data_IF_003298251749
#
_entry.id   IF_003298251749
#
_cell.length_a   1.000
_cell.length_b   1.000
_cell.length_c   1.000
_cell.angle_alpha   90.00
_cell.angle_beta   90.00
_cell.angle_gamma   90.00
#
_symmetry.space_group_name_H-M   'P 1'
#
loop_
_entity.id
_entity.type
_entity.pdbx_description
1 polymer ?
#
# COMPACT_ATOMS: atom_id res chain seq x y z
N UNK A 1 -3.77 43.25 -1.49
CA UNK A 1 -4.98 42.57 -1.24
C UNK A 1 -4.51 40.45 -0.86
N UNK A 2 -4.53 39.99 0.49
CA UNK A 2 -4.47 39.03 0.58
C UNK A 2 -5.32 38.18 0.13
N UNK A 3 -4.89 37.27 -0.75
CA UNK A 3 -5.63 35.93 -0.69
C UNK A 3 -6.19 35.12 0.16
N UNK A 4 -7.83 35.79 0.49
CA UNK A 4 -8.68 35.20 1.71
C UNK A 4 -8.09 33.32 1.54
N UNK A 5 -7.46 32.52 2.25
CA UNK A 5 -7.56 31.46 2.10
C UNK A 5 -8.96 30.77 1.90
N UNK A 6 -9.05 29.91 0.52
CA UNK A 6 -10.62 29.75 0.36
C UNK A 6 -11.41 28.38 1.24
N UNK A 7 -12.64 28.70 1.53
CA UNK A 7 -13.33 28.32 2.30
C UNK A 7 -13.58 26.87 2.62
N UNK A 8 -12.40 26.36 3.85
CA UNK A 8 -12.16 25.26 3.38
C UNK A 8 -13.20 23.65 3.52
N UNK A 9 -13.90 23.47 2.83
CA UNK A 9 -15.34 22.65 2.45
C UNK A 9 -15.55 21.59 3.54
N UNK A 10 -14.46 21.63 4.67
CA UNK A 10 -14.28 20.74 5.64
C UNK A 10 -13.54 21.08 6.85
N UNK A 11 -14.06 21.31 7.91
CA UNK A 11 -13.74 21.97 9.20
C UNK A 11 -12.50 20.94 9.84
N UNK A 12 -11.87 21.03 10.76
CA UNK A 12 -10.72 20.26 11.61
C UNK A 12 -12.29 19.02 12.47
N UNK A 13 -12.69 19.40 12.92
CA UNK A 13 -13.54 18.79 13.08
C UNK A 13 -14.70 17.72 12.48
N UNK A 14 -15.26 17.77 11.64
CA UNK A 14 -15.36 17.45 9.98
C UNK A 14 -14.44 16.22 9.74
N UNK A 15 -13.31 16.58 9.29
CA UNK A 15 -12.03 16.24 9.25
C UNK A 15 -11.67 14.59 10.45
N UNK A 16 -11.76 14.96 11.76
CA UNK A 16 -11.57 14.34 12.56
C UNK A 16 -13.00 12.94 12.85
N UNK A 17 -13.94 14.02 12.65
CA UNK A 17 -15.24 12.94 12.97
C UNK A 17 -14.95 11.88 12.35
N UNK A 18 -15.24 12.22 10.21
CA UNK A 18 -14.64 11.30 8.99
C UNK A 18 -13.90 10.11 9.10
N UNK A 19 -12.38 10.42 9.99
CA UNK A 19 -11.13 9.56 10.08
C UNK A 19 -11.70 8.52 11.23
N UNK A 20 -12.41 9.11 12.30
CA UNK A 20 -12.94 8.06 13.41
C UNK A 20 -13.91 7.53 12.57
N UNK A 21 -14.75 7.32 11.70
CA UNK A 21 -15.98 6.07 11.07
C UNK A 21 -15.54 5.44 10.17
N UNK A 22 -14.25 6.19 9.55
CA UNK A 22 -13.29 5.37 8.48
C UNK A 22 -12.20 4.22 9.28
N UNK A 23 -12.05 5.11 10.23
CA UNK A 23 -11.25 4.09 10.79
C UNK A 23 -12.24 2.93 11.66
N UNK A 24 -12.96 2.82 12.16
CA UNK A 24 -14.39 1.84 12.58
C UNK A 24 -14.85 1.08 12.07
N UNK A 25 -14.38 1.56 10.37
CA UNK A 25 -15.49 0.61 9.73
C UNK A 25 -14.50 0.37 8.14
N UNK A 26 -13.39 0.67 8.32
CA UNK A 26 -12.62 0.10 7.33
C UNK A 26 -13.39 0.09 5.72
N UNK A 27 -13.84 1.03 4.98
CA UNK A 27 -15.02 1.02 4.37
C UNK A 27 -14.42 0.28 3.10
N UNK A 28 -14.64 -0.65 2.24
CA UNK A 28 -13.87 -1.51 1.06
C UNK A 28 -15.07 -1.19 -0.26
N UNK A 29 -16.47 -1.81 -0.05
CA UNK A 29 -17.70 -1.75 -0.76
C UNK A 29 -18.06 -0.30 -1.11
N UNK A 30 -19.25 -0.31 -1.64
CA UNK A 30 -20.09 1.14 -1.92
C UNK A 30 -20.67 1.39 -0.62
N UNK A 31 -21.38 0.12 -0.05
CA UNK A 31 -22.38 0.33 0.74
C UNK A 31 -21.79 0.59 2.18
N UNK A 32 -20.72 0.31 2.41
CA UNK A 32 -19.85 0.44 3.45
C UNK A 32 -19.26 1.99 3.62
N UNK A 33 -19.50 3.09 2.23
CA UNK A 33 -19.71 4.16 2.73
C UNK A 33 -20.60 5.33 2.46
N UNK A 34 -21.40 4.62 2.30
CA UNK A 34 -23.00 4.53 2.10
C UNK A 34 -23.61 4.46 3.87
N UNK A 35 -22.88 3.35 4.38
CA UNK A 35 -23.46 3.63 5.73
C UNK A 35 -22.36 4.46 7.05
N UNK A 36 -20.88 5.02 6.59
CA UNK A 36 -20.39 5.76 7.13
C UNK A 36 -20.71 7.34 6.86
N UNK A 37 -21.52 7.38 5.34
CA UNK A 37 -22.07 8.62 5.30
C UNK A 37 -23.62 8.59 6.29
N UNK A 38 -24.21 7.64 6.89
CA UNK A 38 -25.33 7.80 7.26
C UNK A 38 -25.26 8.14 8.91
N UNK A 39 -23.96 7.25 8.95
CA UNK A 39 -23.26 7.60 10.32
C UNK A 39 -22.90 8.99 11.18
N UNK A 40 -22.09 9.31 9.57
CA UNK A 40 -21.44 11.13 9.76
C UNK A 40 -22.63 11.72 10.27
N UNK A 41 -23.59 11.58 9.07
CA UNK A 41 -24.98 12.81 9.45
C UNK A 41 -26.23 12.26 10.48
N UNK A 42 -25.84 11.09 11.12
CA UNK A 42 -26.76 10.96 12.58
C UNK A 42 -26.34 11.86 13.54
N UNK A 43 -25.00 12.34 13.45
CA UNK A 43 -24.28 12.68 15.01
C UNK A 43 -23.78 14.31 14.52
N UNK A 44 -23.77 14.38 13.12
CA UNK A 44 -22.95 15.98 12.79
C UNK A 44 -23.58 16.86 13.85
N UNK A 45 -22.50 17.76 13.92
CA UNK A 45 -22.91 18.79 14.68
C UNK A 45 -23.97 19.74 13.92
N UNK A 46 -24.95 20.68 14.13
CA UNK A 46 -25.55 21.37 13.35
C UNK A 46 -25.52 22.15 12.51
N UNK A 47 -24.23 22.80 12.39
CA UNK A 47 -23.17 23.84 11.41
C UNK A 47 -22.78 23.31 10.29
N UNK A 48 -22.67 21.79 10.38
CA UNK A 48 -21.50 20.62 9.51
C UNK A 48 -22.97 20.83 8.30
N UNK A 49 -22.53 20.49 7.61
CA UNK A 49 -23.46 20.27 6.27
C UNK A 49 -23.58 18.60 5.92
N UNK A 50 -24.60 18.14 5.56
CA UNK A 50 -24.97 16.68 4.98
C UNK A 50 -24.35 16.19 4.23
N UNK A 51 -23.83 15.19 4.03
CA UNK A 51 -22.29 14.75 3.24
C UNK A 51 -22.85 13.45 2.61
N UNK A 52 -22.91 12.97 1.06
CA UNK A 52 -23.14 12.12 0.69
C UNK A 52 -21.89 11.03 0.84
N UNK A 53 -22.40 9.80 0.88
CA UNK A 53 -20.91 8.64 0.44
C UNK A 53 -19.57 9.15 -0.56
N UNK A 54 -20.06 9.71 -1.46
CA UNK A 54 -18.50 9.90 -2.99
C UNK A 54 -18.28 11.30 -1.91
N UNK A 55 -18.38 12.04 -1.80
CA UNK A 55 -18.06 13.63 -0.93
C UNK A 55 -16.99 13.32 0.35
N UNK A 56 -17.14 12.49 1.12
CA UNK A 56 -16.21 11.62 2.34
C UNK A 56 -15.58 10.91 1.76
N UNK A 57 -15.64 10.07 1.02
CA UNK A 57 -14.99 9.31 0.11
C UNK A 57 -13.83 9.83 -0.73
N UNK A 58 -13.76 10.56 -1.16
CA UNK A 58 -13.03 11.62 -2.27
C UNK A 58 -12.37 12.38 -0.98
N UNK A 59 -12.81 13.13 0.47
CA UNK A 59 -12.64 13.72 0.88
C UNK A 59 -10.91 13.18 2.14
N UNK A 60 -11.59 12.11 2.26
CA UNK A 60 -10.60 10.79 3.02
C UNK A 60 -9.76 10.62 2.29
N UNK A 61 -9.83 10.07 0.58
CA UNK A 61 -8.53 10.06 0.01
C UNK A 61 -7.86 10.81 -0.44
N UNK A 62 -8.30 12.61 -0.33
CA UNK A 62 -7.30 13.66 -0.49
C UNK A 62 -6.40 13.87 0.66
N UNK A 63 -6.96 13.67 2.08
CA UNK A 63 -6.43 13.68 3.68
C UNK A 63 -5.30 12.57 3.30
N UNK A 64 -5.49 11.19 2.68
CA UNK A 64 -4.38 10.01 2.70
C UNK A 64 -3.34 10.08 1.40
N UNK A 65 -3.47 11.52 0.53
CA UNK A 65 -2.63 11.26 -0.54
C UNK A 65 -2.12 12.42 -0.50
N UNK A 66 -2.39 13.55 0.47
CA UNK A 66 -1.46 14.67 0.00
C UNK A 66 0.55 14.59 0.82
N UNK A 67 0.74 15.51 0.25
CA UNK A 67 2.49 15.69 0.72
C UNK A 67 2.52 17.08 1.76
N UNK A 68 2.73 17.13 2.88
CA UNK A 68 2.17 18.37 3.88
C UNK A 68 3.21 18.73 4.34
N UNK A 69 3.78 20.37 2.80
CA UNK A 69 4.42 20.97 3.56
C UNK A 69 3.41 22.37 3.22
N UNK A 70 3.66 23.29 4.41
CA UNK A 70 2.91 24.55 4.36
C UNK A 70 1.30 24.36 5.27
N UNK A 71 1.25 22.84 5.59
CA UNK A 71 -0.38 22.82 6.17
C UNK A 71 -0.19 22.99 7.57
N UNK A 72 -1.02 23.64 8.72
CA UNK A 72 -1.24 23.54 9.96
C UNK A 72 -0.84 22.46 10.56
N UNK A 73 -0.66 22.26 11.80
CA UNK A 73 -0.08 20.98 12.59
C UNK A 73 -1.42 20.03 12.75
N UNK A 74 -2.52 20.49 12.92
CA UNK A 74 -3.50 19.47 13.12
C UNK A 74 -4.18 19.18 11.68
N UNK A 75 -3.95 19.33 10.44
CA UNK A 75 -3.71 19.22 9.36
C UNK A 75 -3.08 18.02 9.23
N UNK A 76 -1.49 18.52 9.31
CA UNK A 76 -0.63 16.94 9.66
C UNK A 76 -0.81 16.03 9.88
N UNK A 77 -1.32 16.02 11.02
CA UNK A 77 -1.90 15.03 12.05
C UNK A 77 -2.57 14.30 11.61
N UNK A 78 -4.38 14.64 11.25
CA UNK A 78 -4.84 14.15 10.75
C UNK A 78 -4.92 13.37 9.40
N UNK A 79 -4.01 13.93 8.29
CA UNK A 79 -3.32 13.82 7.39
C UNK A 79 -2.39 11.78 7.48
N UNK A 80 -1.96 12.23 8.65
CA UNK A 80 -0.65 11.59 8.93
C UNK A 80 -1.41 9.69 9.60
N UNK A 81 -2.20 9.95 10.43
CA UNK A 81 -3.21 9.40 10.80
C UNK A 81 -3.94 8.64 9.59
N UNK A 82 -4.76 9.71 8.47
CA UNK A 82 -5.76 8.81 7.58
C UNK A 82 -4.49 8.15 6.43
N UNK A 83 -3.40 8.38 6.51
CA UNK A 83 -2.39 7.23 5.78
C UNK A 83 -2.17 6.12 6.18
N UNK A 84 -2.44 6.30 7.53
CA UNK A 84 -2.19 5.25 8.27
C UNK A 84 -3.53 3.75 8.07
N UNK A 85 -4.71 4.64 8.26
CA UNK A 85 -5.78 4.35 8.57
C UNK A 85 -5.90 3.76 7.32
N UNK A 86 -5.74 4.52 5.75
CA UNK A 86 -6.02 4.25 4.50
C UNK A 86 -4.57 3.21 4.06
N UNK A 87 -3.79 2.83 4.76
CA UNK A 87 -2.46 1.25 4.55
C UNK A 87 -3.15 0.42 5.66
N UNK A 88 -4.12 0.55 6.45
CA UNK A 88 -4.96 -0.70 7.27
C UNK A 88 -6.08 -1.27 6.40
N UNK A 89 -6.78 -0.41 5.38
CA UNK A 89 -7.61 -0.88 4.89
C UNK A 89 -7.11 -1.36 3.50
N UNK A 90 -6.12 -1.38 3.04
CA UNK A 90 -5.21 -2.49 1.76
C UNK A 90 -5.60 -3.42 2.46
N UNK A 91 -4.40 -3.64 3.66
CA UNK A 91 -4.34 -4.63 3.77
C UNK A 91 -5.67 -5.60 4.70
N UNK A 92 -6.92 -5.36 4.96
CA UNK A 92 -7.96 -5.52 5.08
C UNK A 92 -8.51 -5.96 4.04
N UNK A 93 -7.72 -5.65 2.55
CA UNK A 93 -8.51 -6.02 1.24
C UNK A 93 -7.93 -7.32 0.79
N UNK A 94 -6.87 -7.93 1.83
CA UNK A 94 -6.74 -9.32 1.27
C UNK A 94 -8.18 -9.95 0.85
N UNK A 95 -7.53 -10.53 -0.82
CA UNK A 95 -8.36 -11.77 -1.87
C UNK A 95 -8.64 -13.10 -0.28
N UNK A 96 -10.04 -13.49 -0.89
CA UNK A 96 -10.33 -14.40 0.06
C UNK A 96 -9.87 -15.67 0.40
N UNK A 97 -8.77 -15.87 -0.35
CA UNK A 97 -7.99 -17.16 -1.15
C UNK A 97 -7.29 -17.46 0.08
N UNK A 98 -6.55 -16.93 1.58
CA UNK A 98 -6.15 -17.43 2.22
C UNK A 98 -7.06 -17.43 3.75
N UNK A 99 -8.12 -16.68 4.18
CA UNK A 99 -9.17 -17.33 5.14
C UNK A 99 -9.69 -18.56 5.20
N UNK A 100 -9.70 -18.98 3.97
CA UNK A 100 -10.44 -20.22 3.07
C UNK A 100 -8.97 -21.83 3.55
N UNK A 101 -8.05 -21.30 3.15
CA UNK A 101 -7.05 -22.84 3.99
C UNK A 101 -6.77 -22.13 4.98
N UNK A 102 -6.99 -20.98 5.76
CA UNK A 102 -6.83 -21.63 7.45
C UNK A 102 -8.23 -22.15 8.17
N UNK A 103 -9.44 -21.62 7.14
CA UNK A 103 -10.23 -22.63 7.55
C UNK A 103 -10.64 -24.25 7.60
N UNK A 104 -10.41 -24.10 6.19
CA UNK A 104 -10.18 -25.90 5.72
C UNK A 104 -8.95 -26.60 6.29
N UNK A 105 -7.71 -25.94 6.96
CA UNK A 105 -6.99 -27.10 7.96
C UNK A 105 -7.33 -26.82 9.40
N UNK A 106 -8.23 -25.93 9.59
CA UNK A 106 -8.25 -25.82 10.98
C UNK A 106 -9.91 -26.77 11.51
N UNK A 107 -10.50 -27.20 10.13
CA UNK A 107 -11.62 -28.36 10.28
C UNK A 107 -11.22 -29.50 9.80
N UNK A 108 -9.41 -29.95 9.59
CA UNK A 108 -9.62 -31.42 9.57
C UNK A 108 -8.80 -32.06 10.40
N UNK A 109 -8.42 -31.06 11.66
CA UNK A 109 -7.37 -31.48 13.09
C UNK A 109 -8.85 -32.14 13.65
N UNK A 110 -9.88 -31.33 13.57
CA UNK A 110 -11.28 -32.07 14.31
C UNK A 110 -11.44 -33.29 14.04
N UNK A 111 -11.93 -33.95 13.50
CA UNK A 111 -11.97 -35.29 12.84
C UNK A 111 -10.88 -36.35 12.77
N UNK A 112 -10.50 -36.48 13.48
CA UNK A 112 -9.30 -37.78 13.52
C UNK A 112 -9.44 -38.56 14.67
N UNK A 113 -10.87 -39.35 14.66
CA UNK A 113 -10.80 -40.57 15.75
C UNK A 113 -11.94 -41.47 15.14
N UNK A 114 -11.18 -42.62 15.26
CA UNK A 114 -11.75 -44.08 14.62
C UNK A 114 -11.42 -44.46 13.07
N UNK A 115 -9.96 -44.49 13.14
CA UNK A 115 -9.78 -45.84 12.11
C UNK A 115 -10.65 -47.12 12.44
N UNK A 116 -10.97 -48.24 11.65
CA UNK A 116 -9.80 -49.10 11.01
C UNK A 116 -9.71 -49.63 9.58
N UNK A 117 -8.40 -49.44 9.49
CA UNK A 117 -8.03 -51.16 8.22
C UNK A 117 -8.85 -50.50 6.62
N UNK A 118 -8.02 -50.35 6.45
CA UNK A 118 -8.42 -50.07 4.33
C UNK A 118 -7.29 -50.10 3.46
N UNK A 119 -6.04 -50.95 3.62
CA UNK A 119 -4.94 -50.72 3.06
C UNK A 119 -4.85 -50.31 1.42
N UNK A 120 -4.24 -49.33 1.16
CA UNK A 120 -3.25 -49.33 -0.18
C UNK A 120 -2.51 -47.90 0.37
N UNK A 121 -1.16 -48.33 -0.10
CA UNK A 121 0.24 -47.66 -0.50
C UNK A 121 1.11 -48.02 -1.52
N UNK A 122 1.92 -47.09 -2.62
CA UNK A 122 2.21 -46.10 -2.48
C UNK A 122 2.38 -44.98 -3.75
N UNK A 123 3.05 -43.84 -3.79
CA UNK A 123 4.35 -43.47 -3.77
C UNK A 123 3.77 -41.89 -3.02
N UNK A 124 5.46 -41.51 -2.38
CA UNK A 124 6.97 -41.49 -1.97
C UNK A 124 7.45 -40.04 -3.12
N UNK A 125 6.71 -39.39 -3.03
CA UNK A 125 7.80 -37.63 -3.69
C UNK A 125 8.04 -36.70 -2.36
N UNK A 126 9.23 -37.11 -1.92
CA UNK A 126 10.13 -36.42 -0.80
C UNK A 126 10.66 -35.18 -1.65
N UNK A 127 10.71 -34.23 -1.09
CA UNK A 127 11.59 -33.08 -1.08
C UNK A 127 12.46 -32.83 0.30
N UNK A 128 13.49 -33.01 0.15
CA UNK A 128 14.74 -33.48 1.68
C UNK A 128 14.55 -31.85 2.31
N UNK A 129 14.63 -31.90 4.04
CA UNK A 129 14.82 -30.50 4.28
C UNK A 129 16.44 -30.28 4.68
N UNK A 130 16.82 -29.21 4.25
CA UNK A 130 17.91 -28.90 4.24
C UNK A 130 18.59 -28.48 5.43
N UNK A 131 19.39 -28.78 5.99
CA UNK A 131 20.19 -28.85 7.20
C UNK A 131 20.50 -27.36 7.83
N UNK A 132 19.85 -27.26 8.87
CA UNK A 132 20.29 -26.07 9.42
C UNK A 132 21.25 -26.69 10.86
N UNK A 133 22.81 -26.34 10.95
CA UNK A 133 23.56 -26.96 12.14
C UNK A 133 23.38 -26.48 13.31
N UNK A 134 23.84 -27.54 14.13
CA UNK A 134 22.66 -27.58 15.68
C UNK A 134 23.28 -26.33 16.42
N UNK A 135 22.81 -26.27 17.62
CA UNK A 135 23.05 -25.34 18.72
C UNK A 135 24.00 -26.50 19.80
N UNK A 136 25.38 -25.36 19.82
CA UNK A 136 25.80 -26.34 21.31
C UNK A 136 25.25 -25.38 22.43
N UNK A 137 25.25 -26.34 23.63
CA UNK A 137 24.82 -25.97 24.63
C UNK A 137 25.99 -25.56 25.63
N UNK A 138 25.32 -24.76 26.40
CA UNK A 138 26.10 -24.67 27.50
C UNK A 138 25.06 -23.88 28.71
N UNK A 139 24.11 -24.44 29.71
CA UNK A 139 23.67 -23.81 30.48
C UNK A 139 24.27 -23.41 31.80
N UNK A 140 24.07 -21.99 31.89
CA UNK A 140 24.49 -21.56 33.15
C UNK A 140 23.42 -20.62 33.73
N UNK A 141 22.33 -20.99 34.72
CA UNK A 141 21.44 -20.42 35.44
C UNK A 141 21.76 -19.63 36.05
N UNK A 142 21.26 -18.43 36.25
CA UNK A 142 21.12 -17.77 37.62
C UNK A 142 20.78 -16.01 37.48
N UNK A 143 19.64 -15.41 37.81
CA UNK A 143 19.46 -14.64 38.24
C UNK A 143 19.80 -14.50 39.79
N UNK A 144 20.21 -13.50 40.23
CA UNK A 144 19.19 -12.33 40.53
C UNK A 144 19.69 -11.01 40.70
N UNK A 145 18.84 -9.77 40.41
CA UNK A 145 19.29 -8.15 40.91
C UNK A 145 20.32 -7.31 40.01
N UNK A 146 19.35 -6.01 39.83
CA UNK A 146 20.22 -4.67 40.29
C UNK A 146 21.36 -4.45 39.52
N UNK A 147 21.61 -3.33 38.68
CA UNK A 147 22.42 -2.80 39.03
C UNK A 147 21.60 -1.60 37.67
N UNK A 148 21.47 -0.03 38.09
CA UNK A 148 21.01 1.00 37.45
C UNK A 148 22.43 1.30 36.70
N UNK A 149 21.90 1.46 35.14
CA UNK A 149 22.63 2.07 34.34
C UNK A 149 21.65 2.28 33.01
N UNK A 150 21.30 3.97 33.50
CA UNK A 150 20.05 4.87 32.49
C UNK A 150 20.94 5.22 31.06
N UNK A 151 21.30 4.22 30.28
CA UNK A 151 21.53 4.19 28.89
C UNK A 151 20.75 5.05 28.04
N UNK A 152 20.97 6.36 28.31
CA UNK A 152 20.12 7.74 27.54
C UNK A 152 20.31 7.22 26.02
N UNK A 153 19.84 6.33 25.25
CA UNK A 153 19.72 6.66 23.89
C UNK A 153 19.12 7.82 23.29
N UNK A 154 19.62 8.74 22.98
CA UNK A 154 19.36 10.28 22.77
C UNK A 154 18.32 9.84 21.42
N UNK A 155 16.95 10.26 21.86
CA UNK A 155 15.52 9.42 20.66
C UNK A 155 15.38 10.48 19.71
N UNK A 156 16.43 11.53 19.48
CA UNK A 156 16.49 12.76 18.25
C UNK A 156 17.57 12.24 17.31
N UNK A 157 18.54 11.72 17.72
CA UNK A 157 19.67 11.43 16.50
C UNK A 157 18.89 10.31 15.38
N UNK A 158 18.08 9.73 15.95
CA UNK A 158 17.44 8.67 15.09
C UNK A 158 16.31 9.60 14.28
N UNK A 159 15.58 9.99 14.74
CA UNK A 159 14.63 10.72 14.05
C UNK A 159 15.30 11.29 12.71
N UNK A 160 16.66 12.03 13.06
CA UNK A 160 16.91 13.05 12.16
C UNK A 160 17.63 11.77 11.15
N UNK A 161 17.87 11.06 11.26
CA UNK A 161 18.70 9.71 10.58
C UNK A 161 17.23 9.34 9.44
N UNK A 162 16.28 8.85 10.19
CA UNK A 162 14.77 8.50 9.60
C UNK A 162 14.46 9.39 8.65
N UNK A 163 15.00 10.39 8.96
CA UNK A 163 14.02 11.99 8.01
C UNK A 163 14.65 12.20 7.03
N UNK A 164 16.09 11.75 6.78
CA UNK A 164 16.98 12.23 5.97
C UNK A 164 17.31 10.95 5.11
N UNK A 165 16.94 9.37 5.59
CA UNK A 165 16.72 8.71 4.56
C UNK A 165 15.39 8.35 3.86
N UNK A 166 14.19 9.34 4.18
CA UNK A 166 12.59 9.48 3.97
C UNK A 166 12.83 10.37 3.08
N UNK A 167 14.06 11.03 3.09
CA UNK A 167 14.38 12.19 2.26
C UNK A 167 14.95 11.91 0.77
N UNK A 168 15.98 11.00 1.01
CA UNK A 168 17.07 10.21 0.20
C UNK A 168 16.01 9.28 -0.87
N UNK A 169 14.72 8.49 -0.05
CA UNK A 169 14.56 7.44 -1.08
C UNK A 169 13.28 8.30 -1.85
N UNK A 170 12.52 9.64 -1.30
CA UNK A 170 11.94 10.05 -2.22
C UNK A 170 12.63 11.36 -2.80
N UNK A 171 14.16 11.03 -2.70
CA UNK A 171 15.06 11.35 -3.82
C UNK A 171 15.08 10.29 -5.23
N UNK A 172 15.80 9.52 -4.48
CA UNK A 172 16.05 8.49 -5.79
C UNK A 172 14.79 7.92 -6.40
N UNK A 173 13.32 8.03 -5.64
CA UNK A 173 12.39 7.97 -6.18
C UNK A 173 12.04 9.04 -7.62
N UNK A 174 12.29 10.48 -7.52
CA UNK A 174 11.85 11.17 -8.13
C UNK A 174 13.22 11.11 -9.65
N UNK A 175 14.61 10.56 -9.17
CA UNK A 175 15.37 10.18 -10.27
C UNK A 175 14.63 8.35 -11.07
N UNK A 176 14.55 7.90 -10.43
CA UNK A 176 14.00 6.78 -11.09
C UNK A 176 12.80 7.35 -12.03
N UNK A 177 11.84 8.27 -11.60
CA UNK A 177 10.65 8.41 -12.75
C UNK A 177 11.46 9.36 -13.45
N UNK A 178 12.27 10.00 -13.70
CA UNK A 178 13.23 10.58 -14.83
C UNK A 178 13.73 9.50 -15.62
N UNK A 179 14.60 8.59 -14.88
CA UNK A 179 14.94 7.80 -15.81
C UNK A 179 14.51 6.90 -16.94
N UNK A 180 13.11 6.24 -15.87
CA UNK A 180 12.07 5.93 -16.72
C UNK A 180 11.77 6.50 -17.79
N UNK A 181 11.07 7.62 -17.81
CA UNK A 181 10.43 8.65 -18.51
C UNK A 181 11.79 8.96 -20.00
N UNK A 182 12.96 9.17 -19.33
CA UNK A 182 14.04 9.04 -20.51
C UNK A 182 14.17 8.12 -21.42
N UNK A 183 14.31 6.50 -20.88
CA UNK A 183 13.84 5.02 -21.86
C UNK A 183 12.85 5.34 -22.66
N UNK A 184 11.59 5.37 -21.79
CA UNK A 184 10.03 5.33 -22.80
C UNK A 184 10.05 6.17 -23.99
N UNK A 185 10.82 7.72 -23.78
CA UNK A 185 11.15 8.45 -24.81
C UNK A 185 12.01 7.52 -26.12
N UNK A 186 13.34 7.20 -25.20
CA UNK A 186 14.69 6.72 -26.09
C UNK A 186 13.66 5.60 -27.33
N UNK A 187 12.71 4.57 -26.49
CA UNK A 187 11.98 3.37 -27.01
C UNK A 187 10.84 4.38 -28.05
N UNK A 188 10.30 5.12 -27.64
CA UNK A 188 9.36 6.17 -29.00
C UNK A 188 10.22 6.26 -30.21
N UNK A 189 11.08 7.23 -29.81
CA UNK A 189 11.97 7.62 -31.03
C UNK A 189 12.92 6.38 -31.58
N UNK A 190 13.04 5.28 -31.27
CA UNK A 190 13.91 3.94 -32.21
C UNK A 190 12.76 3.47 -33.01
N UNK A 191 11.30 3.57 -32.07
CA UNK A 191 10.13 2.94 -32.88
C UNK A 191 9.51 3.87 -34.14
N UNK A 192 9.95 4.98 -33.93
CA UNK A 192 9.18 5.80 -35.23
C UNK A 192 10.31 5.39 -35.94
N UNK A 193 11.70 6.09 -35.71
CA UNK A 193 12.79 5.72 -36.96
C UNK A 193 12.32 4.27 -37.53
N UNK A 194 12.54 3.06 -36.48
CA UNK A 194 11.80 1.59 -37.35
C UNK A 194 11.07 1.94 -38.25
N UNK A 195 9.72 2.78 -37.88
CA UNK A 195 8.44 2.90 -38.80
C UNK A 195 9.18 3.28 -40.30
N UNK A 196 9.58 4.87 -39.56
CA UNK A 196 9.80 5.16 -41.00
C UNK A 196 10.84 4.61 -42.08
N UNK A 197 11.67 3.70 -41.31
CA UNK A 197 12.71 3.53 -42.01
C UNK A 197 12.08 1.74 -43.16
N UNK A 198 10.47 1.34 -42.09
CA UNK A 198 9.92 0.57 -43.16
C UNK A 198 8.74 0.98 -43.85
N UNK A 199 8.31 2.23 -44.40
CA UNK A 199 8.03 3.34 -45.17
C UNK A 199 8.96 2.90 -46.09
N UNK A 200 10.31 3.94 -46.02
CA UNK A 200 11.06 3.86 -47.19
C UNK A 200 11.21 2.70 -47.85
N UNK A 201 12.01 1.18 -46.89
CA UNK A 201 11.41 0.06 -47.55
C UNK A 201 11.03 0.07 -48.78
N UNK A 202 9.37 0.00 -48.08
CA UNK A 202 7.84 -0.46 -48.99
C UNK A 202 7.74 0.47 -50.01
N UNK A 203 8.25 1.91 -50.25
CA UNK A 203 8.22 2.17 -51.24
C UNK A 203 9.18 2.00 -52.28
N UNK A 204 10.23 1.58 -51.84
CA UNK A 204 11.75 1.37 -52.64
C UNK A 204 11.17 0.18 -53.14
N UNK A 205 11.01 -0.83 -53.16
CA UNK A 205 10.08 -2.14 -53.57
C UNK A 205 9.01 -2.24 -54.45
N UNK A 206 8.01 -1.30 -53.95
CA UNK A 206 7.07 -0.68 -54.92
C UNK A 206 7.50 -0.29 -56.47
N UNK A 207 8.78 0.68 -56.30
CA UNK A 207 9.14 1.33 -57.35
C UNK A 207 9.87 -0.08 -58.01
N UNK A 208 10.65 -0.57 -57.47
CA UNK A 208 11.28 -2.09 -58.30
C UNK A 208 10.14 -2.66 -58.71
N UNK A 209 8.95 -3.12 -57.76
CA UNK A 209 7.92 -3.77 -58.89
C UNK A 209 7.37 -3.37 -59.98
N UNK A 210 7.37 -1.64 -60.05
CA UNK A 210 6.79 -0.76 -61.45
C UNK A 210 8.19 -1.02 -62.22
N UNK A 211 9.48 -1.44 -61.86
CA UNK A 211 10.16 -0.90 -63.13
C UNK A 211 10.20 -2.78 -63.58
N UNK A 212 9.87 -3.93 -63.20
CA UNK A 212 10.12 -4.74 -63.62
C UNK A 212 8.41 -5.54 -64.39
N UNK A 213 7.56 -4.43 -64.28
CA UNK A 213 6.42 -4.43 -64.88
C UNK A 213 6.58 -3.69 -66.30
N UNK A 214 7.33 -3.06 -67.19
CA UNK A 214 7.71 -1.93 -68.11
C UNK A 214 8.07 -2.52 -68.93
#
# INVERSE_FOLDING_TARGET
MTKRHGSTNYSIGEMRRLLELVQASLPASRADWEAVAADYNAVKEPQWKRRDAMSLKRKFRSMSSTSHHGVGEARAHLASAASRVQQQMKLHRTPPRLQEIERTLGQRESHAGTEPNGMLSPELWIPAPISRPARDAEQRSLCPEDSVAQEERHPDLDKVQLLELHRQHKSNRRVARRRHKELLHCIVEEVVLLLRRMVDIVEELVVLLQRDAA
#
